data_IF_901996984727
#
_entry.id   IF_901996984727
#
_cell.length_a   1.000
_cell.length_b   1.000
_cell.length_c   1.000
_cell.angle_alpha   90.00
_cell.angle_beta   90.00
_cell.angle_gamma   90.00
#
_symmetry.space_group_name_H-M   'P 1'
#
loop_
_entity.id
_entity.type
_entity.pdbx_description
1 polymer ?
#
# COMPACT_ATOMS: atom_id res chain seq x y z
N UNK A 1 -15.73 10.75 -21.07
CA UNK A 1 -15.00 10.62 -21.78
C UNK A 1 -13.66 11.00 -21.60
N UNK A 2 -14.07 12.55 -22.17
CA UNK A 2 -12.90 13.40 -22.17
C UNK A 2 -12.28 13.72 -20.92
N UNK A 3 -13.03 13.38 -19.49
CA UNK A 3 -12.32 13.60 -18.03
C UNK A 3 -11.44 12.46 -17.86
N UNK A 4 -12.10 11.60 -18.19
CA UNK A 4 -11.42 10.39 -17.60
C UNK A 4 -10.29 9.79 -18.31
N UNK A 5 -10.03 10.35 -19.78
CA UNK A 5 -8.80 10.15 -20.16
C UNK A 5 -7.78 10.89 -19.87
N UNK A 6 -7.86 12.44 -19.32
CA UNK A 6 -7.09 13.07 -18.93
C UNK A 6 -6.54 12.76 -17.37
N UNK A 7 -7.53 12.46 -16.95
CA UNK A 7 -7.28 11.87 -15.41
C UNK A 7 -6.47 10.60 -15.31
N UNK A 8 -6.52 9.36 -16.52
CA UNK A 8 -5.84 8.38 -16.93
C UNK A 8 -4.13 8.43 -17.17
N UNK A 9 -4.02 10.17 -17.68
CA UNK A 9 -2.81 10.46 -18.15
C UNK A 9 -2.33 10.95 -16.99
N UNK A 10 -2.59 12.06 -16.24
CA UNK A 10 -2.26 12.34 -14.84
C UNK A 10 -1.58 11.34 -13.94
N UNK A 11 -2.65 10.05 -14.20
CA UNK A 11 -1.93 9.06 -13.31
C UNK A 11 -1.40 8.32 -13.33
N UNK A 12 -0.52 8.16 -15.29
CA UNK A 12 0.31 7.84 -15.87
C UNK A 12 1.37 9.13 -15.29
N UNK A 13 1.42 9.42 -15.32
CA UNK A 13 2.81 10.94 -14.99
C UNK A 13 2.51 10.64 -13.37
N UNK A 14 1.99 10.71 -12.74
CA UNK A 14 2.47 10.00 -11.52
C UNK A 14 3.38 8.64 -11.23
N UNK A 15 2.72 8.08 -11.61
CA UNK A 15 3.56 6.50 -11.56
C UNK A 15 4.97 6.49 -12.16
N UNK A 16 4.41 7.08 -13.24
CA UNK A 16 6.10 7.21 -14.17
C UNK A 16 7.26 8.39 -13.25
N UNK A 17 6.68 9.22 -12.42
CA UNK A 17 7.43 10.04 -11.50
C UNK A 17 8.23 8.78 -10.06
N UNK A 18 7.23 8.13 -9.59
CA UNK A 18 7.01 7.39 -8.09
C UNK A 18 8.02 6.13 -9.07
N UNK A 19 8.00 5.77 -10.25
CA UNK A 19 9.04 4.80 -10.69
C UNK A 19 10.16 5.11 -10.72
N UNK A 20 10.17 6.52 -11.34
CA UNK A 20 11.74 7.00 -11.21
C UNK A 20 12.53 7.68 -10.14
N UNK A 21 11.73 7.06 -8.77
CA UNK A 21 12.64 6.71 -7.45
C UNK A 21 11.27 8.01 -6.91
N UNK A 22 10.72 8.55 -7.57
CA UNK A 22 9.32 9.73 -6.81
C UNK A 22 10.30 10.65 -6.35
N UNK A 23 10.12 10.76 -4.70
CA UNK A 23 11.03 11.06 -3.34
C UNK A 23 12.10 11.14 -3.27
N UNK A 24 12.54 9.70 -3.30
CA UNK A 24 13.56 9.61 -2.78
C UNK A 24 15.03 10.25 -3.49
N UNK A 25 14.62 10.37 -4.95
CA UNK A 25 15.63 10.81 -5.96
C UNK A 25 15.49 12.45 -6.21
N UNK A 26 13.76 12.93 -6.14
CA UNK A 26 13.66 14.08 -6.35
C UNK A 26 14.17 14.82 -4.98
N UNK A 27 15.36 15.87 -4.88
CA UNK A 27 15.28 16.46 -3.99
C UNK A 27 15.08 17.97 -3.97
N UNK A 28 13.90 18.33 -4.42
CA UNK A 28 13.07 19.24 -5.16
C UNK A 28 11.99 19.84 -3.42
N UNK A 29 11.80 20.61 -3.18
CA UNK A 29 10.67 21.02 -2.49
C UNK A 29 9.23 20.96 -2.54
N UNK A 30 8.29 19.93 -1.95
CA UNK A 30 6.89 20.13 -3.07
C UNK A 30 6.31 21.04 -3.11
N UNK A 31 6.23 22.33 -1.99
CA UNK A 31 5.91 23.53 -2.46
C UNK A 31 6.50 24.76 -3.16
N UNK A 32 7.44 24.05 -3.95
CA UNK A 32 7.96 25.00 -4.77
C UNK A 32 7.33 25.09 -6.30
N UNK A 33 6.94 26.00 -6.94
CA UNK A 33 6.16 26.19 -8.13
C UNK A 33 7.53 26.02 -9.29
N UNK A 34 6.98 24.69 -9.72
CA UNK A 34 7.44 24.44 -11.25
C UNK A 34 8.65 23.09 -10.64
N UNK A 35 8.41 22.18 -9.80
CA UNK A 35 8.54 21.45 -9.03
C UNK A 35 7.56 19.67 -9.89
N UNK A 36 8.32 18.46 -10.10
CA UNK A 36 7.68 17.94 -10.93
C UNK A 36 6.37 17.28 -9.88
N UNK A 37 6.56 17.16 -8.27
CA UNK A 37 5.14 17.18 -7.38
C UNK A 37 4.05 18.43 -7.83
N UNK A 38 5.05 19.30 -7.39
CA UNK A 38 3.97 21.18 -7.51
C UNK A 38 2.53 20.86 -9.10
N UNK A 39 3.35 20.63 -9.82
CA UNK A 39 2.79 20.29 -11.30
C UNK A 39 1.86 19.42 -11.03
N UNK A 40 1.94 18.53 -11.00
CA UNK A 40 1.19 16.67 -10.80
C UNK A 40 0.00 17.12 -9.74
N UNK A 41 0.43 17.70 -8.49
CA UNK A 41 -0.84 18.47 -7.97
C UNK A 41 -1.42 19.09 -8.31
N UNK A 42 -0.93 20.45 -8.88
CA UNK A 42 -1.69 21.14 -9.72
C UNK A 42 -3.00 21.10 -10.71
N UNK A 43 -2.24 20.04 -11.46
CA UNK A 43 -2.94 18.99 -13.09
C UNK A 43 -3.94 18.45 -11.80
N UNK A 44 -3.92 17.69 -10.86
CA UNK A 44 -4.99 17.08 -10.17
C UNK A 44 -6.02 18.36 -10.02
N UNK A 45 -5.62 18.79 -9.23
CA UNK A 45 -6.69 20.04 -8.84
C UNK A 45 -7.16 21.03 -9.82
N UNK A 46 -6.39 21.76 -10.45
CA UNK A 46 -7.05 22.13 -12.32
C UNK A 46 -8.22 20.86 -12.73
N UNK A 47 -7.69 19.27 -12.56
CA UNK A 47 -8.62 18.33 -13.18
C UNK A 47 -10.15 18.57 -12.56
N UNK A 48 -9.71 18.52 -11.15
CA UNK A 48 -11.17 18.52 -10.25
C UNK A 48 -12.11 20.07 -10.58
N UNK A 49 -11.23 20.76 -10.83
CA UNK A 49 -11.91 22.42 -10.87
C UNK A 49 -12.90 22.94 -12.25
N UNK A 50 -12.45 21.72 -13.25
CA UNK A 50 -13.29 22.13 -14.53
C UNK A 50 -14.00 20.73 -14.51
N UNK A 51 -14.48 19.84 -13.56
CA UNK A 51 -15.89 18.94 -13.66
C UNK A 51 -17.48 19.70 -12.86
N UNK A 52 -18.01 19.94 -14.26
CA UNK A 52 -19.22 20.15 -13.56
C UNK A 52 -19.66 19.58 -12.35
N UNK A 53 -21.00 20.47 -11.45
CA UNK A 53 -21.05 20.50 -10.16
C UNK A 53 -21.85 18.82 -9.89
N UNK A 54 -22.76 18.90 -10.90
CA UNK A 54 -23.49 17.58 -10.88
C UNK A 54 -22.38 16.25 -11.19
N UNK A 55 -21.59 16.48 -11.66
CA UNK A 55 -20.31 15.22 -11.77
C UNK A 55 -19.34 14.95 -10.64
N UNK A 56 -19.72 15.57 -10.06
CA UNK A 56 -18.55 16.08 -8.70
C UNK A 56 -18.81 14.80 -7.54
N UNK A 57 -17.85 14.45 -7.43
CA UNK A 57 -17.63 13.42 -6.28
C UNK A 57 -18.96 13.53 -4.85
N UNK A 58 -19.93 13.45 -4.94
CA UNK A 58 -21.28 13.60 -3.53
C UNK A 58 -21.78 12.34 -3.48
N UNK A 59 -21.70 11.80 -2.40
CA UNK A 59 -23.08 10.90 -2.50
C UNK A 59 -24.92 11.60 -2.75
N UNK A 60 -24.83 12.64 -3.17
CA UNK A 60 -26.10 12.77 -3.72
C UNK A 60 -25.85 12.75 -5.06
N UNK A 61 -24.36 12.93 -5.81
CA UNK A 61 -24.64 12.94 -7.18
C UNK A 61 -24.34 11.55 -8.01
N UNK A 62 -23.45 10.56 -6.62
CA UNK A 62 -23.61 9.03 -6.75
C UNK A 62 -24.79 8.36 -7.33
N UNK A 63 -26.08 8.77 -6.22
CA UNK A 63 -27.20 8.15 -6.85
C UNK A 63 -27.84 8.86 -7.77
N UNK A 64 -27.86 9.61 -7.70
CA UNK A 64 -28.56 10.82 -9.68
C UNK A 64 -27.70 10.09 -10.48
N UNK A 65 -26.21 10.02 -10.75
CA UNK A 65 -25.70 9.54 -12.08
C UNK A 65 -25.62 8.14 -11.96
N UNK A 66 -26.01 7.30 -10.80
CA UNK A 66 -26.46 5.69 -10.77
C UNK A 66 -27.84 5.47 -11.56
N UNK A 67 -28.64 6.66 -11.38
CA UNK A 67 -29.76 6.52 -11.64
C UNK A 67 -30.33 6.54 -13.54
N UNK A 68 -29.59 7.49 -13.88
CA UNK A 68 -28.91 7.56 -15.14
C UNK A 68 -28.60 7.05 -15.73
N UNK A 69 -28.40 5.20 -15.18
CA UNK A 69 -26.94 4.83 -15.98
C UNK A 69 -25.34 4.95 -16.23
N UNK A 70 -25.40 6.04 -15.79
CA UNK A 70 -23.49 6.39 -16.08
C UNK A 70 -23.33 6.22 -14.85
N UNK A 71 -23.75 5.34 -13.69
CA UNK A 71 -22.53 5.15 -12.29
C UNK A 71 -21.20 4.69 -12.99
N UNK A 72 -20.98 3.85 -13.70
CA UNK A 72 -20.02 2.74 -13.71
C UNK A 72 -19.27 3.43 -14.49
N UNK A 73 -18.91 4.25 -15.66
CA UNK A 73 -18.26 5.29 -16.14
C UNK A 73 -17.43 6.31 -14.95
N UNK A 74 -18.61 6.90 -14.40
CA UNK A 74 -18.42 7.97 -13.47
C UNK A 74 -17.63 7.33 -12.05
N UNK A 75 -18.01 5.96 -11.67
CA UNK A 75 -16.80 5.61 -10.62
C UNK A 75 -15.62 5.03 -11.00
N UNK A 76 -15.62 5.30 -11.84
CA UNK A 76 -14.04 4.27 -12.73
C UNK A 76 -13.35 5.84 -12.90
N UNK A 77 -13.93 6.99 -13.29
CA UNK A 77 -13.12 7.96 -13.37
C UNK A 77 -12.70 8.49 -11.94
N UNK A 78 -13.58 8.56 -11.28
CA UNK A 78 -13.34 8.92 -9.51
C UNK A 78 -12.23 7.82 -8.61
N UNK A 79 -12.17 6.85 -9.19
CA UNK A 79 -11.43 6.04 -8.73
C UNK A 79 -10.39 6.25 -8.84
N UNK A 80 -10.02 6.33 -10.52
CA UNK A 80 -8.70 7.11 -10.78
C UNK A 80 -7.88 8.16 -10.44
N UNK A 81 -8.78 8.92 -10.59
CA UNK A 81 -9.07 10.70 -9.75
C UNK A 81 -8.24 10.22 -7.85
N UNK A 82 -8.83 9.44 -7.16
CA UNK A 82 -8.31 9.24 -5.82
C UNK A 82 -7.25 8.33 -6.02
N UNK A 83 -6.79 7.15 -6.89
CA UNK A 83 -6.31 6.66 -6.67
C UNK A 83 -4.42 8.02 -7.09
N UNK A 84 -4.75 8.55 -7.97
CA UNK A 84 -3.70 9.10 -8.24
C UNK A 84 -3.57 10.40 -7.35
N UNK A 85 -4.44 10.80 -6.42
CA UNK A 85 -3.84 11.60 -5.42
C UNK A 85 -3.72 11.23 -3.88
N UNK A 86 -4.06 9.83 -3.90
CA UNK A 86 -3.51 9.06 -3.03
C UNK A 86 -1.70 8.70 -3.24
N UNK A 87 -1.39 8.34 -4.27
CA UNK A 87 -0.40 8.23 -4.81
C UNK A 87 1.10 9.28 -5.02
N UNK A 88 0.30 9.93 -5.34
CA UNK A 88 1.19 11.71 -5.21
C UNK A 88 1.47 11.92 -4.12
N UNK A 89 0.58 12.22 -2.84
CA UNK A 89 0.76 12.36 -1.41
C UNK A 89 1.81 11.21 -0.61
N UNK A 90 1.45 10.07 -0.76
CA UNK A 90 1.91 9.19 -0.60
C UNK A 90 3.94 8.86 -0.24
N UNK A 91 4.04 9.52 -1.17
CA UNK A 91 5.39 9.43 -1.53
C UNK A 91 6.41 10.42 -0.01
N UNK A 92 5.09 10.94 0.53
CA UNK A 92 5.79 11.55 1.65
C UNK A 92 5.29 11.02 3.11
N UNK A 93 4.74 9.91 3.19
CA UNK A 93 4.72 9.08 4.43
C UNK A 93 5.54 8.39 3.85
N UNK A 94 6.23 8.11 5.06
CA UNK A 94 7.77 7.00 4.72
C UNK A 94 7.41 5.73 5.12
N UNK A 95 7.38 4.73 4.78
CA UNK A 95 7.28 2.96 4.23
C UNK A 95 7.40 2.54 5.90
N UNK A 96 7.64 2.89 6.81
CA UNK A 96 8.09 2.72 7.85
C UNK A 96 8.24 3.73 9.01
N UNK A 97 7.37 5.06 9.98
CA UNK A 97 7.71 5.47 10.81
C UNK A 97 9.02 5.05 11.54
N UNK A 98 9.72 6.46 11.72
CA UNK A 98 10.14 6.17 13.16
C UNK A 98 9.65 6.84 14.29
N UNK A 99 10.80 6.56 15.32
CA UNK A 99 9.73 6.97 16.54
C UNK A 99 9.11 8.14 16.88
N UNK A 100 10.25 9.81 16.59
CA UNK A 100 10.20 11.20 16.73
C UNK A 100 9.16 10.92 15.14
N UNK A 101 8.51 10.40 14.37
CA UNK A 101 7.89 11.05 12.90
C UNK A 101 6.59 11.36 13.78
N UNK A 102 6.52 12.26 12.60
CA UNK A 102 5.12 13.15 12.74
C UNK A 102 4.72 13.69 11.85
N UNK A 103 3.46 13.43 10.68
CA UNK A 103 3.38 13.16 9.72
C UNK A 103 3.22 15.30 9.49
N UNK A 104 3.07 16.08 10.35
CA UNK A 104 2.65 17.10 10.08
C UNK A 104 3.94 17.74 10.00
N UNK A 105 5.49 17.40 10.69
CA UNK A 105 6.35 17.69 10.35
C UNK A 105 6.92 17.60 8.28
N UNK A 106 6.54 16.50 8.00
CA UNK A 106 7.15 16.08 6.23
C UNK A 106 7.69 14.69 7.02
N UNK A 107 8.63 13.92 5.57
CA UNK A 107 8.61 13.21 5.52
C UNK A 107 10.08 12.87 6.73
N UNK A 108 10.55 11.36 7.02
CA UNK A 108 11.33 11.12 7.69
C UNK A 108 12.49 10.13 6.91
N UNK A 109 12.42 10.26 5.93
CA UNK A 109 13.15 8.87 4.95
C UNK A 109 13.44 9.85 3.81
N UNK A 110 14.44 9.27 3.00
CA UNK A 110 15.01 10.06 1.62
C UNK A 110 15.75 11.33 1.65
N UNK A 111 15.70 12.11 0.56
CA UNK A 111 16.59 13.28 0.77
C UNK A 111 16.21 14.56 1.78
N UNK A 112 16.79 15.25 2.83
CA UNK A 112 16.18 15.75 3.33
C UNK A 112 15.94 17.55 2.62
N UNK A 113 14.41 17.71 3.66
CA UNK A 113 14.32 19.10 2.59
C UNK A 113 14.27 20.13 3.97
N UNK A 114 15.59 20.66 3.61
CA UNK A 114 16.40 21.95 4.19
C UNK A 114 15.66 23.25 4.97
N UNK A 115 14.23 23.19 3.67
CA UNK A 115 13.74 24.50 3.60
C UNK A 115 12.26 24.53 4.59
N UNK A 116 12.21 25.59 5.41
CA UNK A 116 10.57 25.19 5.95
C UNK A 116 9.46 25.11 4.83
N UNK A 117 8.83 24.01 5.26
CA UNK A 117 7.32 24.28 4.65
C UNK A 117 6.47 25.48 4.33
N UNK A 118 5.84 25.76 4.00
CA UNK A 118 4.78 27.14 4.35
C UNK A 118 3.87 26.34 5.04
N UNK A 119 3.40 26.75 5.80
CA UNK A 119 2.07 27.17 6.95
C UNK A 119 1.10 26.01 6.40
N UNK A 120 0.71 24.49 7.07
CA UNK A 120 -0.29 23.64 6.77
C UNK A 120 -0.19 22.85 5.72
N UNK A 121 1.11 23.24 4.78
CA UNK A 121 1.33 22.19 4.07
C UNK A 121 1.32 20.88 4.31
N UNK A 122 1.95 19.89 4.67
CA UNK A 122 2.05 19.06 5.41
C UNK A 122 0.64 18.36 6.07
N UNK A 123 -0.12 19.30 6.72
CA UNK A 123 -1.39 18.84 7.29
C UNK A 123 -2.50 18.62 5.70
N UNK A 124 -2.25 19.41 5.14
CA UNK A 124 -3.06 19.47 3.65
C UNK A 124 -2.93 18.52 3.18
N UNK A 125 -1.44 17.68 2.45
CA UNK A 125 -0.98 16.93 1.51
C UNK A 125 -1.49 15.04 2.66
N UNK A 126 -1.03 15.42 4.04
CA UNK A 126 -1.27 14.46 4.73
C UNK A 126 -2.88 14.26 4.27
N UNK A 127 -4.06 15.20 4.86
CA UNK A 127 -5.37 15.01 4.49
C UNK A 127 -5.74 14.92 3.22
N UNK A 128 -5.38 15.30 1.98
CA UNK A 128 -5.52 14.68 0.78
C UNK A 128 -5.10 13.69 0.65
N UNK A 129 -4.28 13.08 1.09
CA UNK A 129 -4.04 11.21 1.09
C UNK A 129 -4.72 10.61 1.46
N UNK A 130 -5.66 10.58 3.11
CA UNK A 130 -6.34 9.84 3.67
C UNK A 130 -7.75 10.06 3.07
N UNK A 131 -7.91 11.59 2.88
CA UNK A 131 -9.83 11.78 2.19
C UNK A 131 -9.27 10.74 0.79
N UNK A 132 -8.56 10.77 0.43
CA UNK A 132 -8.17 10.20 -1.29
C UNK A 132 -8.65 7.99 -0.75
N UNK A 133 -8.03 7.88 0.81
CA UNK A 133 -7.91 6.38 0.21
C UNK A 133 -9.15 5.88 0.98
N UNK A 134 -9.94 7.15 1.92
CA UNK A 134 -11.13 6.92 2.49
C UNK A 134 -12.04 6.56 1.42
N UNK A 135 -12.18 7.82 0.19
CA UNK A 135 -12.79 7.83 -0.57
C UNK A 135 -12.64 6.41 -1.97
N UNK A 136 -11.33 5.99 -2.27
CA UNK A 136 -11.30 4.74 -2.80
C UNK A 136 -12.51 3.42 -2.17
N UNK A 137 -12.27 3.05 -0.96
CA UNK A 137 -13.08 2.50 -0.22
C UNK A 137 -14.23 2.87 0.04
N UNK A 138 -14.99 3.87 0.09
CA UNK A 138 -15.87 4.19 -0.19
C UNK A 138 -16.60 3.97 -1.73
N UNK A 139 -16.21 4.32 -2.29
CA UNK A 139 -16.47 4.40 -3.92
C UNK A 139 -16.96 3.10 -4.24
N UNK A 140 -15.43 1.92 -4.14
CA UNK A 140 -15.93 0.63 -3.98
C UNK A 140 -17.07 0.22 -3.25
N UNK A 141 -17.23 0.20 -1.69
CA UNK A 141 -18.45 0.09 -1.58
C UNK A 141 -19.61 0.56 -2.23
N UNK A 142 -19.92 1.40 -3.15
CA UNK A 142 -20.42 2.01 -3.33
C UNK A 142 -21.14 1.36 -4.91
N UNK A 143 -19.52 0.70 -5.66
CA UNK A 143 -19.82 -0.19 -6.86
C UNK A 143 -20.33 -1.32 -6.81
N UNK A 144 -19.65 -1.86 -5.33
CA UNK A 144 -20.39 -3.05 -5.23
C UNK A 144 -21.64 -3.47 -4.49
N UNK A 145 -22.28 -2.62 -3.68
CA UNK A 145 -24.06 -2.47 -3.60
C UNK A 145 -24.62 -1.86 -4.46
N UNK A 146 -24.06 -1.41 -5.75
CA UNK A 146 -25.01 -0.73 -6.96
C UNK A 146 -24.62 -1.64 -8.10
N UNK A 147 -23.87 -2.92 -7.96
CA UNK A 147 -23.51 -3.83 -9.07
C UNK A 147 -23.04 -2.84 -10.03
N UNK A 148 -21.76 -1.92 -10.09
CA UNK A 148 -21.69 -1.32 -11.04
C UNK A 148 -20.24 -2.08 -11.33
N UNK A 149 -19.97 -3.29 -11.18
CA UNK A 149 -18.90 -3.89 -12.36
C UNK A 149 -17.40 -3.58 -11.01
N UNK A 150 -17.65 -4.20 -9.74
CA UNK A 150 -16.48 -3.08 -9.09
C UNK A 150 -15.40 -4.45 -9.27
N UNK A 151 -15.32 -5.58 -9.08
CA UNK A 151 -14.34 -6.93 -9.21
C UNK A 151 -14.36 -7.57 -10.33
N UNK A 152 -15.13 -6.53 -11.42
CA UNK A 152 -15.09 -7.32 -13.15
C UNK A 152 -13.60 -6.57 -13.41
N UNK A 153 -12.92 -5.60 -12.95
CA UNK A 153 -11.45 -4.68 -13.25
C UNK A 153 -10.63 -4.77 -12.25
N UNK A 154 -9.60 -4.92 -12.63
CA UNK A 154 -8.50 -4.81 -11.66
C UNK A 154 -7.94 -3.56 -10.87
N UNK A 155 -8.45 -2.53 -11.66
CA UNK A 155 -8.31 -1.03 -11.39
C UNK A 155 -8.52 -0.71 -9.89
N UNK A 156 -9.83 -0.84 -9.84
CA UNK A 156 -10.38 -0.39 -8.59
C UNK A 156 -9.00 -1.52 -7.26
N UNK A 157 -9.00 -2.65 -7.48
CA UNK A 157 -8.13 -3.54 -6.73
C UNK A 157 -6.50 -2.72 -6.91
N UNK A 158 -6.08 -1.77 -7.42
CA UNK A 158 -4.96 -0.96 -7.43
C UNK A 158 -4.94 0.32 -6.87
N UNK A 159 -6.17 0.71 -6.65
CA UNK A 159 -6.65 1.98 -5.62
C UNK A 159 -6.73 1.11 -4.26
N UNK A 160 -7.35 -0.03 -3.89
CA UNK A 160 -7.42 -0.51 -2.71
C UNK A 160 -6.02 -0.95 -2.17
N UNK A 161 -5.44 -1.13 -3.25
CA UNK A 161 -3.80 -1.65 -2.64
C UNK A 161 -3.12 -0.51 -2.07
N UNK A 162 -3.78 0.95 -2.93
CA UNK A 162 -3.08 2.10 -1.89
C UNK A 162 -3.83 2.35 -0.52
N UNK A 163 -5.25 2.45 -0.92
CA UNK A 163 -6.01 2.83 0.47
C UNK A 163 -5.86 2.34 1.88
N UNK A 164 -5.88 0.75 0.89
CA UNK A 164 -5.26 -0.45 2.43
C UNK A 164 -3.85 -0.01 3.28
N UNK A 165 -2.83 -0.09 1.94
CA UNK A 165 -1.49 0.95 2.61
C UNK A 165 -1.47 1.91 3.69
N UNK A 166 -2.32 3.13 3.54
CA UNK A 166 -2.64 4.08 4.47
C UNK A 166 -3.40 3.70 5.01
N UNK A 167 -4.51 2.79 5.14
CA UNK A 167 -5.60 2.30 6.25
C UNK A 167 -4.58 1.35 7.69
N UNK A 168 -3.25 0.62 6.91
CA UNK A 168 -2.71 -0.12 7.55
C UNK A 168 -1.75 0.65 8.40
N UNK A 169 -0.97 1.89 8.16
CA UNK A 169 -0.28 3.09 8.72
C UNK A 169 -1.23 3.67 9.98
N UNK A 170 -2.35 4.12 9.64
CA UNK A 170 -2.92 5.07 10.69
C UNK A 170 -4.00 3.87 11.65
N UNK A 171 -3.83 2.88 11.05
CA UNK A 171 -4.28 1.93 11.90
C UNK A 171 -3.59 1.47 13.37
N UNK A 172 -2.59 1.52 13.23
CA UNK A 172 -1.08 1.06 13.71
C UNK A 172 -0.63 1.71 14.32
N UNK A 173 -0.38 3.11 14.11
CA UNK A 173 0.24 4.21 14.41
C UNK A 173 -0.73 5.73 14.89
N UNK A 174 -0.70 6.18 15.99
CA UNK A 174 -1.22 7.33 16.41
C UNK A 174 -0.77 8.61 16.68
N UNK A 175 -0.86 9.48 16.27
CA UNK A 175 -0.40 10.90 15.61
C UNK A 175 -1.68 12.17 16.19
N UNK A 176 -1.42 12.90 17.39
CA UNK A 176 -2.34 13.76 17.84
C UNK A 176 -2.52 14.84 16.88
N UNK A 177 -1.49 15.23 15.74
CA UNK A 177 -1.69 16.22 15.06
C UNK A 177 -2.71 15.70 13.66
N UNK A 178 -2.99 14.08 13.48
CA UNK A 178 -3.35 14.14 12.70
C UNK A 178 -5.23 13.46 12.74
N UNK A 179 -4.99 12.98 14.25
CA UNK A 179 -6.32 12.62 15.27
C UNK A 179 -7.36 13.51 14.98
N UNK A 180 -7.85 14.12 14.06
CA UNK A 180 -9.22 14.80 13.98
C UNK A 180 -9.95 14.70 12.73
N UNK A 181 -8.76 14.41 11.45
CA UNK A 181 -8.51 13.73 10.37
C UNK A 181 -9.12 11.91 10.29
N UNK A 182 -8.92 11.17 10.97
CA UNK A 182 -8.93 9.49 11.33
C UNK A 182 -8.47 9.46 12.26
N UNK A 183 -9.03 8.37 13.03
CA UNK A 183 -8.73 7.77 14.16
C UNK A 183 -8.33 6.54 14.11
N UNK A 184 -7.51 6.00 14.75
CA UNK A 184 -6.94 4.58 14.43
C UNK A 184 -8.10 3.24 14.34
N UNK A 185 -9.33 3.60 15.06
CA UNK A 185 -10.65 3.26 14.83
C UNK A 185 -11.09 2.94 13.62
N UNK A 186 -11.27 4.23 13.04
CA UNK A 186 -11.67 4.28 11.71
C UNK A 186 -11.13 3.92 10.72
N UNK A 187 -9.54 4.12 10.81
CA UNK A 187 -8.61 3.71 10.03
C UNK A 187 -8.30 1.99 10.05
N UNK A 188 -8.81 1.13 10.77
CA UNK A 188 -9.19 -0.07 10.74
C UNK A 188 -10.13 -0.71 10.36
N UNK A 189 -11.61 0.19 10.77
CA UNK A 189 -13.11 -0.28 10.02
C UNK A 189 -12.82 0.10 8.44
N UNK A 190 -11.76 1.10 8.00
CA UNK A 190 -11.53 0.97 6.63
C UNK A 190 -10.80 -0.21 5.94
N UNK A 191 -9.95 -0.50 6.52
CA UNK A 191 -8.67 -1.64 6.38
C UNK A 191 -9.61 -2.85 6.49
N UNK A 192 -10.33 -2.93 7.18
CA UNK A 192 -11.35 -4.39 7.38
C UNK A 192 -12.79 -4.44 5.81
N UNK A 193 -12.78 -3.45 5.48
CA UNK A 193 -13.63 -2.93 4.10
C UNK A 193 -12.47 -3.06 2.99
N UNK A 194 -11.39 -2.75 3.06
CA UNK A 194 -10.40 -3.14 2.26
C UNK A 194 -9.80 -4.96 1.86
N UNK A 195 -9.88 -5.13 2.82
CA UNK A 195 -9.27 -6.89 2.86
C UNK A 195 -11.04 -7.38 2.41
N UNK A 196 -12.14 -7.16 2.73
CA UNK A 196 -13.53 -7.53 2.38
C UNK A 196 -13.75 -7.61 0.70
N UNK A 197 -13.15 -5.88 0.50
CA UNK A 197 -12.96 -5.73 -0.74
C UNK A 197 -12.21 -6.63 -1.72
N UNK A 198 -10.78 -6.78 -1.38
CA UNK A 198 -10.07 -7.79 -2.02
C UNK A 198 -10.39 -9.26 -2.34
N UNK A 199 -10.86 -9.77 -0.85
CA UNK A 199 -11.98 -11.12 -1.02
C UNK A 199 -12.81 -11.61 -1.87
N UNK A 200 -13.42 -10.20 -2.53
CA UNK A 200 -14.50 -10.37 -3.17
C UNK A 200 -14.13 -9.82 -4.80
N UNK A 201 -12.85 -9.35 -4.77
CA UNK A 201 -11.97 -9.05 -6.52
C UNK A 201 -11.03 -10.42 -6.42
N UNK A 202 -11.11 -11.33 -5.40
CA UNK A 202 -10.04 -12.20 -5.51
C UNK A 202 -11.07 -13.77 -5.65
N UNK A 203 -12.07 -13.40 -5.81
CA UNK A 203 -13.26 -14.57 -6.18
C UNK A 203 -13.42 -14.84 -7.71
N UNK A 204 -13.04 -13.59 -8.32
CA UNK A 204 -12.64 -13.55 -9.83
C UNK A 204 -11.38 -13.38 -10.29
N UNK A 205 -10.48 -12.77 -9.23
CA UNK A 205 -9.20 -12.38 -10.16
C UNK A 205 -8.12 -13.75 -9.07
N UNK A 206 -7.42 -14.36 -9.10
CA UNK A 206 -6.50 -14.57 -8.25
C UNK A 206 -4.89 -13.51 -8.04
N UNK A 207 -5.36 -12.45 -8.54
CA UNK A 207 -4.21 -11.02 -8.84
C UNK A 207 -4.70 -10.66 -7.43
N UNK A 208 -6.18 -10.33 -6.67
CA UNK A 208 -6.07 -10.28 -5.48
C UNK A 208 -5.53 -11.16 -4.25
N UNK A 209 -5.51 -11.86 -3.89
CA UNK A 209 -4.73 -12.70 -3.34
C UNK A 209 -3.27 -12.18 -2.93
N UNK A 210 -2.69 -11.46 -4.08
CA UNK A 210 -1.15 -11.38 -4.08
C UNK A 210 -1.37 -9.99 -3.28
N UNK A 211 -2.72 -9.03 -3.85
CA UNK A 211 -2.27 -7.94 -3.05
C UNK A 211 -2.73 -7.76 -1.44
N UNK A 212 -3.95 -8.98 -1.22
CA UNK A 212 -3.90 -9.51 0.35
C UNK A 212 -2.95 -9.70 1.19
N UNK A 213 -1.64 -10.43 0.15
CA UNK A 213 -0.28 -10.65 1.05
C UNK A 213 0.21 -9.82 1.37
N UNK A 214 0.69 -8.70 0.30
CA UNK A 214 1.27 -7.77 0.60
C UNK A 214 0.96 -6.24 1.48
N UNK A 215 -0.49 -6.34 1.66
CA UNK A 215 -1.03 -5.57 2.96
C UNK A 215 -0.60 -6.34 3.57
N UNK A 216 -0.53 -7.97 3.92
CA UNK A 216 -0.33 -8.61 5.11
C UNK A 216 1.07 -8.14 5.17
N UNK A 217 2.10 -8.22 4.64
CA UNK A 217 3.82 -8.37 4.56
C UNK A 217 3.60 -6.83 5.00
N UNK A 218 3.10 -5.84 4.27
CA UNK A 218 3.07 -4.23 4.97
C UNK A 218 2.36 -4.12 6.27
N UNK A 219 1.68 -4.72 6.64
CA UNK A 219 0.97 -4.76 8.44
C UNK A 219 2.15 -5.41 9.18
N UNK A 220 2.45 -7.06 9.11
CA UNK A 220 3.04 -7.35 10.14
C UNK A 220 4.91 -6.41 9.88
N UNK A 221 5.35 -5.95 8.70
CA UNK A 221 6.16 -4.97 9.06
C UNK A 221 6.26 -3.27 9.79
N UNK A 222 4.77 -2.97 10.04
CA UNK A 222 4.88 -1.91 10.57
C UNK A 222 4.24 -1.65 11.65
N UNK A 223 3.90 -3.21 12.47
CA UNK A 223 3.50 -3.40 13.75
C UNK A 223 4.69 -3.92 14.27
N UNK A 224 5.70 -4.68 13.99
CA UNK A 224 7.03 -5.20 14.40
C UNK A 224 8.07 -3.81 14.81
N UNK A 225 7.39 -2.48 13.46
CA UNK A 225 8.74 -1.45 13.79
C UNK A 225 7.60 -0.78 14.82
N UNK A 226 7.00 -0.58 14.72
CA UNK A 226 5.80 0.25 16.46
C UNK A 226 6.39 -0.93 17.93
N UNK A 227 6.63 -1.82 17.65
CA UNK A 227 6.64 -2.92 18.83
C UNK A 227 8.21 -3.10 19.24
N UNK A 228 9.34 -2.65 18.09
CA UNK A 228 10.50 -1.92 18.38
C UNK A 228 11.33 -0.91 19.33
N UNK A 229 9.72 0.12 18.93
CA UNK A 229 9.76 1.37 20.00
C UNK A 229 9.87 0.95 21.48
N UNK A 230 8.80 -0.04 21.99
CA UNK A 230 8.87 -0.14 23.17
C UNK A 230 9.60 -1.43 24.16
N UNK A 231 10.39 -2.01 22.92
CA UNK A 231 11.55 -2.96 23.63
C UNK A 231 13.20 -1.48 23.67
N UNK A 232 12.99 -0.29 23.12
CA UNK A 232 14.36 0.20 23.25
C UNK A 232 14.58 1.68 24.49
N UNK A 233 14.32 0.92 25.56
CA UNK A 233 14.27 1.52 26.85
C UNK A 233 16.12 2.28 26.58
N UNK A 234 16.27 3.44 25.96
CA UNK A 234 17.36 4.16 26.22
C UNK A 234 18.96 4.43 25.47
N UNK A 235 18.93 2.85 25.03
CA UNK A 235 20.42 2.97 24.15
C UNK A 235 20.09 3.01 22.25
N UNK A 236 21.49 3.70 22.39
CA UNK A 236 21.49 4.45 20.65
C UNK A 236 20.77 4.02 19.57
N UNK A 237 19.74 4.87 18.92
CA UNK A 237 18.58 4.77 17.72
C UNK A 237 19.56 4.25 16.76
N UNK A 238 20.92 3.49 16.54
CA UNK A 238 21.67 3.31 15.47
C UNK A 238 21.38 1.35 14.88
N UNK A 239 20.34 0.84 15.58
CA UNK A 239 20.16 -0.34 14.84
C UNK A 239 18.40 -0.76 15.56
N UNK A 240 17.58 -0.73 14.59
CA UNK A 240 16.58 -1.54 14.10
C UNK A 240 17.48 -2.81 13.90
N UNK A 241 16.92 -4.14 14.62
CA UNK A 241 17.62 -5.03 14.45
C UNK A 241 16.96 -5.58 13.01
N UNK A 242 17.51 -5.21 11.97
CA UNK A 242 16.69 -5.19 10.74
C UNK A 242 17.57 -6.60 9.87
N UNK A 243 18.17 -7.26 11.26
CA UNK A 243 18.11 -8.63 11.02
C UNK A 243 16.88 -9.68 11.58
N UNK A 244 16.18 -9.08 12.61
CA UNK A 244 14.89 -9.31 12.94
C UNK A 244 13.84 -9.06 12.20
N UNK A 245 13.68 -7.69 11.68
CA UNK A 245 12.40 -7.36 10.93
C UNK A 245 12.90 -8.79 9.51
N UNK A 246 13.97 -8.81 8.91
CA UNK A 246 14.35 -9.68 7.75
C UNK A 246 13.78 -11.03 7.50
N UNK A 247 14.39 -11.26 9.31
CA UNK A 247 13.81 -12.46 9.80
C UNK A 247 12.43 -12.83 9.95
N UNK A 248 12.01 -12.08 10.88
CA UNK A 248 10.71 -12.06 10.94
C UNK A 248 9.57 -12.13 9.53
N UNK A 249 10.32 -11.31 8.51
CA UNK A 249 9.38 -11.10 7.30
C UNK A 249 9.50 -12.00 6.38
N UNK A 250 10.70 -13.05 6.19
CA UNK A 250 11.08 -14.13 5.59
C UNK A 250 10.49 -15.46 6.55
N UNK A 251 10.21 -15.54 7.65
CA UNK A 251 9.84 -16.40 8.64
C UNK A 251 8.01 -16.37 8.08
N UNK A 252 7.66 -15.11 8.02
CA UNK A 252 6.00 -15.16 7.26
C UNK A 252 6.39 -15.72 5.85
N UNK A 253 7.20 -15.12 5.12
CA UNK A 253 6.80 -15.30 3.64
C UNK A 253 6.86 -16.64 3.89
N UNK A 254 7.66 -17.58 4.23
CA UNK A 254 7.90 -18.90 4.24
C UNK A 254 6.28 -19.56 4.53
N UNK A 255 6.07 -19.11 5.77
CA UNK A 255 4.42 -19.84 6.14
C UNK A 255 3.56 -19.73 5.39
N UNK A 256 3.45 -17.88 4.38
CA UNK A 256 2.63 -18.44 3.84
C UNK A 256 2.67 -19.12 2.39
N UNK A 257 4.16 -19.43 2.04
CA UNK A 257 4.27 -20.11 0.92
C UNK A 257 4.10 -21.53 0.56
N UNK A 258 4.17 -22.17 1.71
CA UNK A 258 3.93 -23.23 1.94
C UNK A 258 2.25 -24.02 2.56
N UNK A 259 1.90 -22.64 3.20
CA UNK A 259 0.04 -22.92 2.98
C UNK A 259 -0.28 -22.97 1.92
N UNK A 260 0.61 -21.87 0.61
CA UNK A 260 -0.30 -21.57 -0.23
C UNK A 260 -0.03 -22.34 -1.65
N UNK A 261 1.18 -23.35 -1.40
CA UNK A 261 1.51 -24.52 -2.86
C UNK A 261 0.54 -25.60 -2.45
N UNK A 262 0.22 -25.71 -1.07
CA UNK A 262 -0.44 -26.41 -0.85
C UNK A 262 -2.22 -26.10 -1.16
N UNK A 263 -2.76 -25.03 -1.36
CA UNK A 263 -3.80 -24.50 -1.49
C UNK A 263 -4.02 -24.18 -2.79
N UNK A 264 -3.16 -24.57 -4.16
CA UNK A 264 -3.35 -24.17 -5.00
C UNK A 264 -4.97 -23.71 -5.83
N UNK A 265 -6.08 -24.20 -5.59
CA UNK A 265 -7.10 -24.23 -5.78
C UNK A 265 -7.85 -24.13 -4.46
N UNK A 266 -7.74 -22.51 -4.46
CA UNK A 266 -8.80 -21.78 -3.41
C UNK A 266 -9.58 -21.37 -3.83
N UNK A 267 -10.67 -21.79 -3.45
CA UNK A 267 -12.40 -21.37 -2.98
C UNK A 267 -11.82 -20.51 -2.27
N UNK A 268 -11.65 -19.13 -2.26
CA UNK A 268 -11.80 -17.80 -1.22
C UNK A 268 -13.18 -18.21 -0.39
N UNK A 269 -12.92 -18.11 0.78
CA UNK A 269 -14.30 -18.05 1.83
C UNK A 269 -15.29 -17.06 1.57
N UNK A 270 -16.50 -17.15 1.38
CA UNK A 270 -17.10 -15.89 0.95
C UNK A 270 -17.17 -14.79 2.19
N UNK A 271 -16.78 -14.66 3.35
CA UNK A 271 -16.30 -13.49 3.50
C UNK A 271 -14.96 -13.60 4.35
N UNK A 272 -14.43 -12.28 4.57
CA UNK A 272 -12.76 -12.59 5.13
C UNK A 272 -13.09 -12.39 6.68
N UNK A 273 -12.52 -13.24 7.32
CA UNK A 273 -11.66 -12.79 8.63
C UNK A 273 -11.20 -12.08 9.16
N UNK A 274 -11.38 -10.57 8.98
CA UNK A 274 -10.17 -9.50 9.27
C UNK A 274 -10.21 -10.20 10.86
N UNK A 275 -10.94 -10.34 11.94
CA UNK A 275 -10.57 -10.43 13.04
C UNK A 275 -9.55 -11.84 13.60
N UNK A 276 -9.73 -12.79 12.58
CA UNK A 276 -8.99 -14.06 12.89
C UNK A 276 -7.58 -13.43 12.07
N UNK A 277 -7.40 -12.57 11.03
CA UNK A 277 -6.25 -11.90 10.41
C UNK A 277 -5.50 -11.45 11.44
N UNK A 278 -6.00 -9.92 11.91
CA UNK A 278 -5.46 -9.37 12.45
C UNK A 278 -4.74 -10.08 13.96
N UNK A 279 -5.48 -11.28 14.28
CA UNK A 279 -5.21 -12.37 15.42
C UNK A 279 -3.95 -12.63 14.84
N UNK A 280 -3.83 -13.14 14.01
CA UNK A 280 -2.69 -14.13 13.48
C UNK A 280 -1.76 -12.88 13.08
N UNK A 281 -1.59 -11.74 12.63
CA UNK A 281 -0.50 -11.32 12.50
C UNK A 281 -0.15 -10.94 13.83
N UNK A 282 -0.78 -10.65 14.64
CA UNK A 282 -0.19 -10.02 15.94
C UNK A 282 0.76 -11.55 17.05
N UNK A 283 0.02 -12.77 16.70
CA UNK A 283 0.52 -13.78 17.76
C UNK A 283 1.79 -14.09 16.93
N UNK A 284 1.76 -14.15 15.57
CA UNK A 284 3.00 -14.26 14.99
C UNK A 284 4.25 -13.71 15.49
N UNK A 285 4.40 -12.68 15.92
CA UNK A 285 4.62 -11.29 16.45
C UNK A 285 5.48 -11.96 17.58
N UNK A 286 4.62 -12.51 18.80
CA UNK A 286 4.38 -12.78 19.87
C UNK A 286 5.00 -14.07 19.72
N UNK A 287 5.38 -15.09 18.92
CA UNK A 287 5.82 -16.16 19.13
C UNK A 287 7.08 -16.09 18.65
N UNK A 288 7.92 -15.20 17.73
CA UNK A 288 9.22 -14.48 17.52
C UNK A 288 9.67 -14.68 18.46
N UNK A 289 9.40 -13.42 19.60
CA UNK A 289 9.93 -13.30 20.72
C UNK A 289 10.42 -14.44 21.50
N UNK A 290 9.06 -15.52 21.48
CA UNK A 290 9.69 -16.41 22.60
C UNK A 290 10.57 -17.68 22.17
N UNK A 291 11.01 -17.80 21.10
CA UNK A 291 12.01 -18.28 20.30
C UNK A 291 13.20 -18.10 20.79
N UNK A 292 13.70 -16.60 21.66
CA UNK A 292 14.90 -16.16 21.88
C UNK A 292 15.43 -16.97 22.85
N UNK A 293 14.64 -17.68 24.52
CA UNK A 293 14.98 -18.31 25.27
C UNK A 293 15.40 -19.95 25.15
N UNK A 294 14.61 -20.29 23.99
CA UNK A 294 15.27 -21.89 23.96
C UNK A 294 15.29 -22.29 22.74
N UNK A 295 16.21 -22.88 22.44
CA UNK A 295 16.78 -23.79 20.90
C UNK A 295 18.38 -23.57 20.52
N UNK A 296 19.32 -24.19 20.97
CA UNK A 296 20.18 -24.93 20.36
C UNK A 296 19.57 -25.67 18.94
N UNK A 297 20.41 -25.31 17.56
CA UNK A 297 20.23 -25.45 16.47
C UNK A 297 20.36 -26.77 16.73
N UNK A 298 19.95 -27.55 15.69
CA UNK A 298 19.84 -29.07 15.17
C UNK A 298 19.34 -28.95 13.63
N UNK A 299 19.84 -29.18 12.79
CA UNK A 299 19.61 -29.06 11.73
C UNK A 299 19.86 -30.37 10.89
N UNK A 300 18.16 -30.83 10.29
CA UNK A 300 17.82 -31.78 9.85
C UNK A 300 17.41 -31.36 8.00
N UNK A 301 18.21 -31.72 7.26
CA UNK A 301 17.82 -31.70 5.71
C UNK A 301 17.35 -33.08 5.22
N UNK A 302 16.26 -32.36 4.43
CA UNK A 302 15.72 -33.58 3.42
C UNK A 302 14.72 -32.94 2.13
N UNK A 303 15.41 -34.03 1.48
CA UNK A 303 15.09 -33.89 0.13
C UNK A 303 13.61 -34.31 -0.47
N UNK A 304 13.22 -33.14 -1.83
CA UNK A 304 12.36 -33.95 -2.71
C UNK A 304 11.17 -33.59 -3.59
N UNK A 305 12.12 -33.11 -4.66
CA UNK A 305 11.58 -32.58 -5.77
C UNK A 305 10.13 -33.47 -6.34
N UNK A 306 9.26 -32.63 -6.93
CA UNK A 306 8.17 -32.47 -8.09
C UNK A 306 7.95 -31.76 -8.88
N UNK A 307 7.94 -31.60 -10.36
CA UNK A 307 7.89 -31.00 -11.13
C UNK A 307 6.78 -30.66 -11.88
N UNK A 308 6.17 -29.84 -12.23
CA UNK A 308 5.09 -29.17 -13.49
C UNK A 308 4.74 -28.19 -13.90
N UNK A 309 5.10 -27.59 -15.09
CA UNK A 309 5.20 -26.92 -15.99
C UNK A 309 3.65 -26.25 -16.19
N UNK A 310 3.53 -24.97 -16.26
CA UNK A 310 2.51 -24.35 -17.35
C UNK A 310 3.22 -22.76 -18.03
N UNK A 311 2.85 -22.43 -19.22
CA UNK A 311 3.48 -21.32 -20.14
C UNK A 311 2.78 -20.01 -20.03
N UNK A 312 3.79 -19.26 -20.04
CA UNK A 312 3.81 -18.05 -20.38
C UNK A 312 2.54 -17.19 -21.34
N UNK A 313 1.93 -16.26 -20.20
CA UNK A 313 1.20 -15.34 -21.15
C UNK A 313 0.82 -14.17 -20.63
N UNK A 314 1.28 -12.76 -20.66
CA UNK A 314 0.91 -11.95 -20.91
C UNK A 314 0.95 -10.80 -18.90
N UNK A 315 2.68 -10.72 -18.89
CA UNK A 315 3.24 -10.11 -17.72
C UNK A 315 3.47 -8.75 -17.63
N UNK A 316 3.49 -8.12 -19.26
CA UNK A 316 3.95 -6.79 -19.69
C UNK A 316 3.56 -5.24 -19.22
N UNK A 317 2.16 -5.56 -18.43
CA UNK A 317 1.42 -4.31 -18.03
C UNK A 317 1.64 -4.19 -16.58
N UNK A 318 2.13 -4.95 -15.75
CA UNK A 318 1.80 -5.40 -14.63
C UNK A 318 3.02 -4.90 -13.92
N UNK A 319 3.92 -5.14 -14.68
CA UNK A 319 5.64 -4.68 -13.46
C UNK A 319 5.99 -3.01 -13.77
N UNK A 320 5.23 -2.36 -14.44
CA UNK A 320 5.65 -0.98 -14.21
C UNK A 320 4.80 -0.38 -12.77
N UNK A 321 4.31 -0.94 -12.61
CA UNK A 321 2.63 -0.59 -11.02
C UNK A 321 3.57 -1.03 -10.14
N UNK A 322 4.45 -1.46 -9.97
CA UNK A 322 5.33 -2.22 -8.74
C UNK A 322 5.99 -0.92 -7.87
N UNK A 323 6.50 0.33 -8.01
CA UNK A 323 7.09 1.31 -7.87
C UNK A 323 6.76 1.51 -6.42
N UNK A 324 5.42 1.52 -5.74
CA UNK A 324 5.04 1.83 -4.56
C UNK A 324 5.78 0.90 -3.48
N UNK A 325 6.02 -0.32 -4.10
CA UNK A 325 6.85 -1.11 -3.10
C UNK A 325 7.71 -1.87 -3.37
N UNK A 326 8.83 -1.17 -4.28
CA UNK A 326 9.89 -1.37 -4.34
C UNK A 326 11.06 -1.88 -2.80
N UNK A 327 11.96 -2.63 -2.58
CA UNK A 327 12.40 -2.97 -1.59
C UNK A 327 13.32 -2.39 -1.39
N UNK A 328 13.68 -0.69 -2.33
CA UNK A 328 14.75 -0.18 -2.53
C UNK A 328 14.96 1.06 -0.98
N UNK A 329 13.62 1.15 -0.31
CA UNK A 329 13.40 1.33 1.15
C UNK A 329 14.28 0.42 2.05
N UNK A 330 14.71 -0.43 1.97
CA UNK A 330 15.78 -1.50 2.43
C UNK A 330 16.90 -1.00 1.93
N UNK A 331 17.22 -1.15 1.19
CA UNK A 331 18.95 -0.35 0.78
C UNK A 331 19.27 1.20 1.90
N UNK A 332 18.13 1.72 2.21
CA UNK A 332 18.29 3.32 2.56
C UNK A 332 18.73 2.71 3.78
N UNK A 333 18.40 1.80 4.96
CA UNK A 333 18.51 0.91 5.91
C UNK A 333 19.98 0.23 6.24
N UNK A 334 20.63 0.65 5.21
CA UNK A 334 22.15 -0.16 5.31
C UNK A 334 22.48 -1.36 4.88
N UNK A 335 21.43 -1.70 4.17
CA UNK A 335 21.26 -3.51 3.59
C UNK A 335 22.09 -3.52 2.36
N UNK A 336 23.69 -2.50 1.99
CA UNK A 336 24.55 -2.66 1.08
C UNK A 336 24.64 -4.26 0.76
N UNK A 337 23.68 -4.89 0.61
CA UNK A 337 24.41 -6.53 0.74
C UNK A 337 23.23 -7.02 -0.24
N UNK A 338 23.76 -6.60 -1.44
CA UNK A 338 22.98 -7.29 -2.68
C UNK A 338 21.85 -7.83 -2.82
N UNK A 339 21.11 -6.70 -3.11
CA UNK A 339 19.78 -7.32 -2.89
C UNK A 339 19.15 -7.72 -4.40
N UNK A 340 20.15 -7.37 -5.45
CA UNK A 340 20.46 -7.82 -6.85
C UNK A 340 20.55 -8.84 -7.14
N UNK A 341 21.65 -9.55 -6.23
CA UNK A 341 21.46 -11.18 -6.10
C UNK A 341 20.71 -12.06 -5.45
N UNK A 342 20.00 -11.54 -4.21
CA UNK A 342 18.47 -11.76 -3.80
C UNK A 342 17.35 -11.78 -4.95
N UNK A 343 17.48 -10.77 -6.12
CA UNK A 343 16.25 -11.33 -7.54
C UNK A 343 17.02 -11.59 -7.84
N UNK A 344 18.36 -12.03 -8.30
CA UNK A 344 18.47 -12.72 -9.67
C UNK A 344 18.84 -14.05 -9.26
N UNK A 345 18.87 -14.65 -8.00
CA UNK A 345 18.57 -16.12 -7.19
C UNK A 345 17.35 -16.68 -7.25
N UNK A 346 15.90 -15.41 -7.43
CA UNK A 346 15.08 -16.02 -7.78
C UNK A 346 14.54 -16.05 -8.64
N UNK A 347 15.48 -15.93 -9.94
CA UNK A 347 15.12 -15.89 -11.51
C UNK A 347 15.81 -16.71 -12.60
N UNK A 348 16.73 -17.45 -11.75
CA UNK A 348 17.78 -18.41 -12.63
C UNK A 348 17.66 -20.09 -11.92
N UNK A 349 16.82 -20.45 -11.51
CA UNK A 349 16.94 -21.82 -11.23
C UNK A 349 15.59 -22.45 -12.05
N UNK A 350 16.05 -22.30 -13.05
CA UNK A 350 15.15 -23.09 -14.28
C UNK A 350 15.39 -23.04 -15.60
N UNK A 351 17.22 -23.18 -15.81
CA UNK A 351 17.47 -23.23 -17.05
C UNK A 351 18.62 -24.58 -16.95
N UNK A 352 18.35 -25.41 -17.21
CA UNK A 352 19.22 -26.37 -17.63
C UNK A 352 18.35 -28.14 -17.19
#
# INVERSE_FOLDING_TARGET
>A
MGYTIRIVHILSQIISWNGRGGRHVDTSFPWLTGTAFYRLDEDLNRWRSVIPVFLQYSPQNASAIIALGKGKPWSMMWMVYFQARAYLHREYLPFTPQEEYDPLKGPSDGPALTAAAPKDFWYSSAAAMIESANSISNLYQIMKKRDLSASAYPIPGLGLLTAASVHVVYSIFSWDSMSNILSPEESRSYLKQDMDAFNDIGQRWCLAIHWMRQISLFYKLNLLTKQSWANNNGNDISSMNVKEIKDGIMNFVRQISLKDRQTRDVNLKPTFDFDGWVSAMQSSVNQEQGMELEGELEIVESDSLSTVYVEDLQVGLLNNVSGMFYLDGLAEMGLSGDVDSLVEEWGQSGLE
#
